data_IF_335482178135
#
_entry.id   IF_335482178135
#
_cell.length_a   1.000
_cell.length_b   1.000
_cell.length_c   1.000
_cell.angle_alpha   90.00
_cell.angle_beta   90.00
_cell.angle_gamma   90.00
#
_symmetry.space_group_name_H-M   'P 1'
#
loop_
_entity.id
_entity.type
_entity.pdbx_description
1 polymer ?
#
# COMPACT_ATOMS: atom_id res chain seq x y z
N UNK A 1 -3.48 -4.29 4.17
CA UNK A 1 -4.23 -5.52 3.65
C UNK A 1 -3.16 -6.36 3.03
N UNK A 2 -3.05 -7.66 3.48
CA UNK A 2 -2.69 -8.52 3.20
C UNK A 2 -2.83 -9.85 3.56
N UNK A 3 -2.49 -11.05 2.52
CA UNK A 3 -2.71 -12.35 3.05
C UNK A 3 -1.54 -12.97 3.10
N UNK A 4 -0.49 -12.33 2.94
CA UNK A 4 0.79 -13.09 3.46
C UNK A 4 1.10 -12.83 4.68
N UNK A 5 1.44 -13.92 4.78
CA UNK A 5 1.93 -13.43 6.99
C UNK A 5 3.19 -12.46 6.74
N UNK A 6 4.21 -13.50 6.08
CA UNK A 6 5.56 -12.35 5.98
C UNK A 6 4.98 -10.67 6.13
N UNK A 7 4.19 -10.62 5.24
CA UNK A 7 4.17 -9.21 4.49
C UNK A 7 2.84 -8.57 5.72
N UNK A 8 2.54 -9.20 6.69
CA UNK A 8 1.43 -8.84 7.82
C UNK A 8 2.71 -8.83 9.18
N UNK A 9 3.61 -9.63 9.26
CA UNK A 9 4.33 -9.39 10.09
C UNK A 9 5.23 -8.09 10.25
N UNK A 10 5.92 -7.76 8.96
CA UNK A 10 6.51 -6.55 8.46
C UNK A 10 5.96 -5.36 8.43
N UNK A 11 4.41 -5.43 8.25
CA UNK A 11 3.49 -4.37 8.81
C UNK A 11 3.65 -3.85 10.13
N UNK A 12 3.38 -5.16 11.09
CA UNK A 12 3.81 -4.67 12.56
C UNK A 12 4.57 -4.07 12.69
N UNK A 13 5.93 -4.57 11.69
CA UNK A 13 7.38 -4.07 12.95
C UNK A 13 7.47 -2.46 12.34
N UNK A 14 6.94 -1.92 11.30
CA UNK A 14 6.91 -0.72 10.50
C UNK A 14 5.57 0.16 11.56
N UNK A 15 5.04 -0.78 12.57
CA UNK A 15 3.94 0.43 13.26
C UNK A 15 2.88 0.01 12.52
N UNK A 16 1.77 -0.32 12.09
CA UNK A 16 0.75 -1.04 11.68
C UNK A 16 0.06 -1.68 13.43
N UNK A 17 -0.91 -1.12 13.15
CA UNK A 17 -1.54 -1.32 15.01
C UNK A 17 -2.19 -2.72 14.42
N UNK A 18 -3.14 -2.81 13.27
CA UNK A 18 -4.32 -4.27 12.85
C UNK A 18 -3.58 -4.47 11.63
N UNK A 19 -3.51 -6.04 10.70
CA UNK A 19 -4.01 -6.40 10.10
C UNK A 19 -5.30 -6.70 9.20
N UNK A 20 -5.68 -6.90 8.49
CA UNK A 20 -7.10 -6.76 7.99
C UNK A 20 -6.83 -7.36 6.43
N UNK A 21 -6.99 -9.02 6.85
CA UNK A 21 -6.80 -10.22 6.04
C UNK A 21 -8.23 -9.98 4.62
N UNK A 22 -8.71 -9.63 4.89
CA UNK A 22 -10.18 -9.63 4.15
C UNK A 22 -10.04 -8.87 3.15
N UNK A 23 -10.71 -9.18 1.93
CA UNK A 23 -10.68 -8.00 1.21
C UNK A 23 -12.12 -7.74 -0.18
N UNK A 24 -11.79 -6.57 -0.64
CA UNK A 24 -13.40 -6.21 -1.39
C UNK A 24 -14.03 -5.42 -0.27
N UNK A 25 -15.68 -5.65 -0.28
CA UNK A 25 -16.63 -5.63 0.49
C UNK A 25 -16.41 -6.10 2.09
N UNK A 26 -15.75 -7.16 2.30
CA UNK A 26 -15.89 -7.76 3.84
C UNK A 26 -14.28 -6.66 4.61
N UNK A 27 -13.82 -6.60 3.41
CA UNK A 27 -12.25 -6.11 4.47
C UNK A 27 -12.28 -4.53 4.25
N UNK A 28 -13.41 -3.64 3.82
CA UNK A 28 -14.12 -2.46 3.50
C UNK A 28 -14.74 -2.46 5.02
N UNK A 29 -15.82 -3.50 5.01
CA UNK A 29 -16.76 -3.54 6.27
C UNK A 29 -15.67 -4.21 7.63
N UNK A 30 -14.94 -4.92 7.63
CA UNK A 30 -13.77 -4.75 8.62
C UNK A 30 -13.05 -3.82 9.54
N UNK A 31 -12.56 -2.90 8.13
CA UNK A 31 -12.05 -1.46 8.58
C UNK A 31 -13.15 -0.39 9.12
N UNK A 32 -14.11 -0.63 8.65
CA UNK A 32 -15.09 0.34 9.47
C UNK A 32 -15.44 -0.03 10.33
N UNK A 33 -15.46 -1.74 11.15
CA UNK A 33 -15.84 -2.63 12.59
C UNK A 33 -14.39 -1.71 13.28
N UNK A 34 -12.95 -1.55 12.71
CA UNK A 34 -12.14 -1.07 13.83
C UNK A 34 -11.93 0.23 14.21
N UNK A 35 -12.92 0.60 13.19
CA UNK A 35 -12.93 2.83 13.26
C UNK A 35 -14.64 2.88 13.97
N UNK A 36 -14.58 2.40 14.38
CA UNK A 36 -16.45 2.69 15.12
C UNK A 36 -17.47 3.29 14.43
N UNK A 37 -17.65 2.46 13.20
CA UNK A 37 -18.16 2.01 11.72
C UNK A 37 -18.37 3.36 10.54
N UNK A 38 -16.90 4.76 10.92
CA UNK A 38 -16.74 5.54 10.41
C UNK A 38 -15.99 5.11 9.21
N UNK A 39 -14.95 4.14 9.10
CA UNK A 39 -14.19 4.49 8.31
C UNK A 39 -12.99 5.11 8.34
N UNK A 40 -11.29 4.39 7.48
CA UNK A 40 -9.99 5.49 7.63
C UNK A 40 -10.35 7.08 7.16
N UNK A 41 -9.38 7.66 8.26
CA UNK A 41 -9.76 8.98 7.06
C UNK A 41 -8.66 9.21 6.01
N UNK A 42 -7.61 8.35 6.34
CA UNK A 42 -6.90 8.36 4.72
C UNK A 42 -6.77 7.12 4.38
N UNK A 43 -6.48 6.85 3.14
CA UNK A 43 -6.10 5.33 2.74
C UNK A 43 -5.29 5.26 1.28
N UNK A 44 -4.17 4.59 1.42
CA UNK A 44 -3.59 5.02 0.41
C UNK A 44 -3.87 3.44 -0.76
N UNK A 45 -4.25 3.88 -1.68
CA UNK A 45 -4.64 2.17 -2.68
C UNK A 45 -2.85 2.36 -3.50
N UNK A 46 -2.09 1.47 -3.62
CA UNK A 46 -0.97 1.23 -4.01
C UNK A 46 -1.03 -0.50 -4.64
N UNK A 47 -2.09 -0.42 -5.64
CA UNK A 47 -2.03 -2.26 -6.27
C UNK A 47 -2.57 -1.83 -7.56
N UNK A 48 -3.30 -0.76 -8.06
CA UNK A 48 -3.80 -0.11 -9.32
C UNK A 48 -5.00 -1.03 -9.91
N UNK A 49 -5.61 -1.70 -9.18
CA UNK A 49 -6.81 -2.80 -9.82
C UNK A 49 -8.44 -2.62 -9.47
N UNK A 50 -9.41 -2.46 -9.94
CA UNK A 50 -10.60 -2.18 -9.84
C UNK A 50 -10.93 -2.98 -7.87
N UNK A 51 -10.67 -3.82 -7.62
CA UNK A 51 -11.62 -4.24 -6.42
C UNK A 51 -10.50 -3.73 -5.29
N UNK A 52 -9.10 -3.07 -5.68
CA UNK A 52 -8.08 -2.50 -4.44
C UNK A 52 -9.16 -0.82 -4.55
N UNK A 53 -9.14 -0.55 -5.58
CA UNK A 53 -9.63 1.19 -5.78
C UNK A 53 -11.18 1.47 -5.04
N UNK A 54 -12.15 0.32 -5.28
CA UNK A 54 -13.33 0.07 -4.87
C UNK A 54 -13.19 -0.14 -3.46
N UNK A 55 -12.22 -1.28 -2.97
CA UNK A 55 -12.24 -1.32 -1.60
C UNK A 55 -11.32 -0.01 -0.53
N UNK A 56 -10.74 0.85 -1.60
CA UNK A 56 -9.98 2.17 -0.73
C UNK A 56 -10.95 3.42 -0.63
N UNK A 57 -11.67 3.60 -1.40
CA UNK A 57 -13.20 4.28 -1.60
C UNK A 57 -14.24 4.08 -0.06
N UNK A 58 -14.74 2.52 -0.54
CA UNK A 58 -15.69 1.87 0.72
C UNK A 58 -15.22 2.02 2.19
N UNK A 59 -13.79 2.08 2.30
CA UNK A 59 -13.04 1.90 3.50
C UNK A 59 -13.36 3.22 3.78
N UNK A 60 -12.58 4.02 3.14
CA UNK A 60 -12.78 5.64 3.72
C UNK A 60 -14.14 6.19 4.02
N UNK A 61 -13.66 7.29 5.15
CA UNK A 61 -15.17 7.94 5.77
C UNK A 61 -15.40 8.79 4.86
N UNK A 62 -16.79 9.45 5.16
CA UNK A 62 -16.73 10.54 3.96
C UNK A 62 -16.32 11.70 5.01
N UNK A 63 -15.94 12.45 3.61
CA UNK A 63 -15.13 13.41 3.98
C UNK A 63 -13.43 12.94 4.12
N UNK A 64 -13.16 12.04 3.72
CA UNK A 64 -11.76 11.42 4.26
C UNK A 64 -11.13 11.14 2.33
N UNK A 65 -9.78 10.98 2.81
CA UNK A 65 -8.70 11.14 1.72
C UNK A 65 -8.29 9.80 0.93
N UNK A 66 -8.77 8.85 -0.11
CA UNK A 66 -7.85 8.13 -1.19
C UNK A 66 -6.68 8.76 -1.38
N UNK A 67 -5.29 8.55 -1.48
CA UNK A 67 -4.13 8.78 -2.38
C UNK A 67 -4.17 7.29 -3.07
N UNK A 68 -3.82 7.56 -4.31
CA UNK A 68 -3.67 6.56 -5.26
C UNK A 68 -1.91 6.50 -5.62
N UNK A 69 -1.67 5.23 -5.58
CA UNK A 69 0.43 5.57 -6.36
C UNK A 69 0.48 3.74 -7.10
N UNK A 70 -0.65 3.40 -6.98
CA UNK A 70 -1.07 1.96 -8.19
C UNK A 70 -1.80 2.62 -9.49
N UNK A 71 -0.84 1.94 -10.59
CA UNK A 71 -0.98 1.95 -12.03
C UNK A 71 -2.00 1.48 -11.92
N UNK A 72 -3.46 2.52 -12.25
CA UNK A 72 -4.68 2.04 -12.70
C UNK A 72 -4.72 1.16 -14.35
N UNK A 73 -5.14 -0.17 -14.13
CA UNK A 73 -5.60 -0.75 -14.75
C UNK A 73 -6.87 -0.48 -14.90
N UNK A 74 -7.84 -0.21 -16.01
CA UNK A 74 -9.12 -0.37 -16.26
C UNK A 74 -9.99 -0.05 -15.42
N UNK A 75 -9.86 0.29 -14.23
CA UNK A 75 -10.83 1.17 -13.13
C UNK A 75 -11.33 2.08 -13.51
N UNK A 76 -12.82 1.13 -12.94
CA UNK A 76 -13.73 2.20 -13.32
C UNK A 76 -14.57 2.78 -11.97
N UNK A 77 -14.82 4.08 -11.70
CA UNK A 77 -15.17 4.33 -10.81
C UNK A 77 -16.83 4.63 -10.81
N UNK A 78 -17.96 3.72 -10.36
CA UNK A 78 -19.37 4.13 -10.78
C UNK A 78 -19.41 5.72 -9.73
N UNK A 79 -20.05 7.12 -10.91
CA UNK A 79 -19.90 7.80 -10.77
C UNK A 79 -21.04 8.48 -9.43
N UNK A 80 -22.04 7.37 -9.18
CA UNK A 80 -23.14 7.37 -8.42
C UNK A 80 -22.61 7.35 -6.85
N UNK A 81 -22.38 5.90 -6.76
CA UNK A 81 -21.17 5.57 -5.93
C UNK A 81 -20.15 6.49 -5.31
N UNK A 82 -19.47 7.18 -6.14
CA UNK A 82 -18.28 7.87 -6.19
C UNK A 82 -18.79 9.01 -5.12
N UNK A 83 -19.89 10.26 -5.53
CA UNK A 83 -20.38 11.24 -5.28
C UNK A 83 -21.11 11.09 -4.21
N UNK A 84 -22.00 9.82 -3.66
CA UNK A 84 -22.38 9.92 -2.59
C UNK A 84 -21.47 9.54 -1.22
N UNK A 85 -20.31 8.82 -1.76
CA UNK A 85 -18.82 8.27 -1.06
C UNK A 85 -18.40 9.80 0.19
N UNK A 86 -18.98 10.89 -1.13
CA UNK A 86 -17.83 12.18 -0.33
C UNK A 86 -16.48 12.07 -0.43
N UNK A 87 -15.78 10.88 -0.90
CA UNK A 87 -14.22 10.96 -0.67
C UNK A 87 -13.43 11.96 -1.45
N UNK A 88 -12.27 12.43 -1.08
CA UNK A 88 -11.06 12.57 -1.81
C UNK A 88 -10.70 11.64 -2.44
N UNK A 89 -10.39 11.80 -3.61
CA UNK A 89 -9.26 11.52 -4.33
C UNK A 89 -8.49 11.72 -4.92
N UNK A 90 -7.20 11.63 -5.26
CA UNK A 90 -6.41 11.81 -5.67
C UNK A 90 -4.87 10.95 -5.99
N UNK A 91 -4.18 11.49 -6.67
CA UNK A 91 -2.91 10.56 -7.14
C UNK A 91 -1.89 10.83 -8.58
N UNK A 92 -1.56 10.02 -8.51
CA UNK A 92 -0.39 9.65 -10.09
C UNK A 92 0.61 9.31 -9.48
N UNK A 93 2.10 9.66 -10.62
CA UNK A 93 3.26 9.58 -10.63
C UNK A 93 3.33 9.90 -8.96
N UNK A 94 4.55 9.20 -8.13
CA UNK A 94 5.06 9.96 -6.73
C UNK A 94 5.94 10.97 -7.13
N UNK A 95 5.75 12.69 -6.90
CA UNK A 95 6.85 13.26 -6.85
C UNK A 95 8.11 13.09 -6.25
N UNK A 96 9.07 12.18 -6.11
CA UNK A 96 10.05 11.36 -5.51
C UNK A 96 10.98 12.45 -5.63
N UNK A 97 11.44 12.88 -6.03
CA UNK A 97 12.67 13.94 -6.28
C UNK A 97 12.01 15.38 -5.04
N UNK A 98 10.88 15.54 -5.21
CA UNK A 98 10.27 16.33 -4.30
C UNK A 98 10.50 16.15 -2.17
N UNK A 99 10.99 14.58 -1.81
CA UNK A 99 10.72 13.67 -0.88
C UNK A 99 11.82 13.55 -0.82
N UNK A 100 12.37 13.58 -1.38
CA UNK A 100 13.97 12.32 -1.32
C UNK A 100 15.05 13.18 0.03
N UNK A 101 14.60 14.44 0.39
CA UNK A 101 15.62 15.19 1.31
C UNK A 101 15.22 15.12 2.52
N UNK A 102 13.71 14.66 2.79
CA UNK A 102 13.14 14.60 3.91
C UNK A 102 13.30 13.14 4.11
N UNK A 103 13.35 11.91 2.88
CA UNK A 103 13.36 10.43 3.33
C UNK A 103 14.51 10.51 4.03
N UNK A 104 15.45 10.91 3.15
CA UNK A 104 17.24 11.03 3.40
C UNK A 104 17.38 11.40 4.98
N UNK A 105 16.64 11.96 5.28
CA UNK A 105 17.29 12.69 6.36
C UNK A 105 16.16 11.79 7.72
N UNK A 106 14.87 11.55 7.58
CA UNK A 106 14.35 10.42 8.80
C UNK A 106 15.01 9.44 8.17
N UNK A 107 15.26 8.34 7.28
CA UNK A 107 16.52 7.55 7.26
C UNK A 107 17.65 7.41 8.35
N UNK A 108 18.59 8.96 7.45
CA UNK A 108 19.59 9.46 8.87
C UNK A 108 19.41 9.19 10.63
N UNK A 109 18.32 9.71 10.81
CA UNK A 109 17.74 9.82 11.77
C UNK A 109 17.16 8.89 12.61
N UNK A 110 17.30 7.43 12.01
CA UNK A 110 16.69 6.41 12.15
C UNK A 110 15.12 6.26 12.59
N UNK A 111 14.34 7.38 12.28
CA UNK A 111 12.75 7.59 12.32
C UNK A 111 12.20 6.52 11.54
N UNK A 112 12.78 6.21 10.20
CA UNK A 112 12.50 5.13 9.17
C UNK A 112 13.13 4.09 9.23
N UNK A 113 13.04 2.54 9.08
CA UNK A 113 14.33 1.87 8.27
C UNK A 113 13.06 1.25 7.28
N UNK A 114 13.62 2.18 6.11
CA UNK A 114 12.79 0.51 5.11
C UNK A 114 14.12 -0.48 4.26
N UNK A 115 15.09 -0.05 4.97
CA UNK A 115 15.83 -1.33 4.52
C UNK A 115 14.85 -2.48 5.26
N UNK A 116 14.16 -2.95 6.12
CA UNK A 116 13.90 -3.55 6.44
C UNK A 116 12.80 -4.72 5.20
N UNK A 117 12.86 -4.32 4.34
CA UNK A 117 11.55 -4.48 2.93
C UNK A 117 12.63 -5.61 2.37
N UNK A 118 14.32 -5.50 2.42
CA UNK A 118 15.08 -6.48 1.68
C UNK A 118 15.34 -7.55 2.43
N UNK A 119 14.57 -8.25 1.89
CA UNK A 119 14.61 -9.84 2.49
C UNK A 119 15.39 -10.71 1.73
N UNK A 120 16.56 -10.45 0.57
CA UNK A 120 16.70 -11.10 -0.64
C UNK A 120 17.95 -9.93 -0.82
N UNK A 121 19.16 -10.88 -0.83
CA UNK A 121 20.47 -10.07 -1.74
C UNK A 121 21.02 -11.06 -2.75
N UNK A 122 21.09 -10.38 -3.46
CA UNK A 122 21.80 -10.88 -5.28
C UNK A 122 23.16 -10.44 -5.48
N UNK A 123 24.53 -10.50 -6.13
CA UNK A 123 24.84 -10.16 -7.14
C UNK A 123 24.49 -9.15 -8.40
N UNK A 124 24.38 -8.29 -9.01
CA UNK A 124 23.79 -7.62 -10.03
C UNK A 124 23.33 -8.61 -11.22
N UNK A 125 24.42 -9.41 -11.54
CA UNK A 125 24.49 -10.61 -12.89
C UNK A 125 22.84 -11.50 -12.66
N UNK A 126 22.64 -11.86 -10.86
CA UNK A 126 21.69 -12.42 -10.92
C UNK A 126 20.30 -11.71 -10.77
N UNK A 127 20.31 -10.44 -11.26
CA UNK A 127 19.21 -9.63 -11.25
C UNK A 127 17.76 -10.70 -11.84
N UNK A 128 17.60 -11.27 -12.56
CA UNK A 128 16.70 -12.38 -13.61
C UNK A 128 16.12 -12.75 -11.94
N UNK A 129 16.88 -13.75 -11.63
CA UNK A 129 16.49 -14.42 -10.17
C UNK A 129 15.17 -13.64 -8.89
N UNK A 130 16.23 -12.66 -9.12
CA UNK A 130 15.49 -11.28 -8.23
C UNK A 130 14.35 -10.75 -8.22
N UNK A 131 14.14 -10.79 -9.63
CA UNK A 131 12.68 -10.80 -10.28
C UNK A 131 11.79 -11.46 -10.09
N UNK A 132 12.09 -13.10 -10.50
CA UNK A 132 11.47 -14.65 -10.45
C UNK A 132 10.87 -13.95 -8.67
N UNK A 133 12.33 -13.92 -7.68
CA UNK A 133 12.01 -14.54 -6.47
C UNK A 133 10.97 -13.24 -5.74
N UNK A 134 10.46 -12.06 -6.18
CA UNK A 134 9.48 -11.68 -6.51
C UNK A 134 8.41 -11.64 -6.86
N UNK A 135 8.29 -12.40 -7.67
CA UNK A 135 7.05 -12.75 -8.91
C UNK A 135 6.51 -13.72 -7.93
N UNK A 136 7.54 -15.08 -7.89
CA UNK A 136 6.94 -16.52 -6.78
C UNK A 136 6.51 -16.15 -5.48
N UNK A 137 6.91 -14.72 -5.11
CA UNK A 137 6.72 -14.51 -3.42
C UNK A 137 7.34 -15.08 -2.69
N UNK A 138 8.87 -15.16 -3.12
CA UNK A 138 9.97 -16.01 -2.08
C UNK A 138 10.83 -14.70 -1.68
N UNK A 139 10.60 -13.38 -1.82
CA UNK A 139 11.27 -12.22 -1.26
C UNK A 139 9.99 -11.44 -1.72
N UNK A 140 10.31 -10.40 -0.73
CA UNK A 140 9.13 -9.06 -0.45
C UNK A 140 9.79 -8.28 -1.56
N UNK A 141 11.12 -8.17 -1.27
CA UNK A 141 12.53 -7.41 -2.10
C UNK A 141 14.01 -7.68 -2.11
N UNK A 142 14.21 -7.41 -3.08
CA UNK A 142 15.86 -7.91 -3.46
C UNK A 142 16.24 -6.61 -4.31
N UNK A 143 17.40 -6.96 -3.41
CA UNK A 143 18.44 -5.93 -3.26
C UNK A 143 19.60 -6.28 -3.89
N UNK A 144 19.70 -6.17 -5.59
CA UNK A 144 21.02 -6.23 -6.38
C UNK A 144 22.51 -4.87 -5.35
N UNK A 145 23.65 -6.02 -5.45
CA UNK A 145 24.82 -5.61 -5.42
C UNK A 145 25.62 -5.89 -6.49
N UNK A 146 26.20 -4.65 -7.15
CA UNK A 146 27.07 -4.36 -8.36
C UNK A 146 28.47 -5.08 -8.12
#
# INVERSE_FOLDING_TARGET
>A
MSRHEDRQKLALEFGATDNVTERGEEGAARIKELTGGLGAHSVVEAVGTQESMMQAIRSTRAGGHVGFVGVLHDVEIPGREFFYSHVHLHGGPAPVRRFLPELIDLIWNRKIDPGKVFDLTLPLEQVAEGYRAMDERRAIKTLLRP
#
